data_IF_848142544430
#
_entry.id   IF_848142544430
#
_cell.length_a   1.000
_cell.length_b   1.000
_cell.length_c   1.000
_cell.angle_alpha   90.00
_cell.angle_beta   90.00
_cell.angle_gamma   90.00
#
_symmetry.space_group_name_H-M   'P 1'
#
loop_
_entity.id
_entity.type
_entity.pdbx_description
1 polymer ?
#
# COMPACT_ATOMS: atom_id res chain seq x y z
N UNK A 1 -8.72 24.51 -15.15
CA UNK A 1 -8.12 23.62 -14.06
C UNK A 1 -7.62 24.08 -12.44
N UNK A 2 -7.11 25.06 -12.50
CA UNK A 2 -6.35 26.24 -11.34
C UNK A 2 -7.93 26.18 -10.75
N UNK A 3 -8.86 26.63 -11.07
CA UNK A 3 -10.28 27.00 -10.01
C UNK A 3 -10.54 25.95 -9.33
N UNK A 4 -10.77 24.63 -9.68
CA UNK A 4 -11.08 23.76 -9.37
C UNK A 4 -10.55 23.05 -8.48
N UNK A 5 -8.90 23.02 -8.48
CA UNK A 5 -7.94 22.91 -7.22
C UNK A 5 -8.33 23.80 -5.98
N UNK A 6 -8.02 25.39 -6.55
CA UNK A 6 -8.42 26.41 -5.30
C UNK A 6 -9.97 26.00 -4.74
N UNK A 7 -10.85 25.75 -4.73
CA UNK A 7 -11.91 25.12 -4.93
C UNK A 7 -12.33 24.00 -3.88
N UNK A 8 -11.47 23.10 -4.41
CA UNK A 8 -11.28 21.96 -3.39
C UNK A 8 -9.83 22.28 -1.85
N UNK A 9 -9.44 22.80 -2.35
CA UNK A 9 -8.33 23.08 -1.07
C UNK A 9 -9.12 24.23 -0.16
N UNK A 10 -10.04 25.18 -0.70
CA UNK A 10 -11.10 26.18 0.22
C UNK A 10 -12.03 24.13 0.77
N UNK A 11 -12.67 24.25 0.29
CA UNK A 11 -13.41 23.24 0.91
C UNK A 11 -13.07 22.72 1.96
N UNK A 12 -11.75 22.00 1.73
CA UNK A 12 -10.71 21.15 2.69
C UNK A 12 -10.66 22.24 3.90
N UNK A 13 -10.08 23.02 4.02
CA UNK A 13 -9.95 24.41 4.91
C UNK A 13 -10.90 25.04 5.50
N UNK A 14 -12.19 24.66 4.57
CA UNK A 14 -13.46 25.12 5.42
C UNK A 14 -14.10 23.95 6.52
N UNK A 15 -14.15 22.47 5.45
CA UNK A 15 -14.26 21.57 6.08
C UNK A 15 -14.06 21.59 7.80
N UNK A 16 -12.68 21.46 7.72
CA UNK A 16 -11.84 21.26 8.88
C UNK A 16 -11.90 22.66 9.99
N UNK A 17 -12.30 23.69 9.38
CA UNK A 17 -12.48 25.16 10.27
C UNK A 17 -14.07 24.69 10.78
N UNK A 18 -14.87 23.97 10.39
CA UNK A 18 -16.52 23.84 11.16
C UNK A 18 -16.18 22.80 11.99
N UNK A 19 -15.55 21.67 11.50
CA UNK A 19 -15.21 20.09 13.07
C UNK A 19 -14.36 20.81 13.67
N UNK A 20 -13.51 21.33 13.67
CA UNK A 20 -12.01 21.61 14.50
C UNK A 20 -11.99 23.00 15.58
N UNK A 21 -12.72 23.84 14.36
CA UNK A 21 -12.15 25.35 14.76
C UNK A 21 -10.77 25.92 14.52
N UNK A 22 -10.12 25.18 13.11
CA UNK A 22 -9.01 25.30 12.77
C UNK A 22 -8.79 24.57 11.62
N UNK A 23 -8.45 25.66 10.49
CA UNK A 23 -8.49 24.95 8.81
C UNK A 23 -7.54 23.91 8.75
N UNK A 24 -6.27 24.30 9.74
CA UNK A 24 -5.30 23.18 9.37
C UNK A 24 -5.12 22.05 10.28
N UNK A 25 -6.42 21.66 11.13
CA UNK A 25 -5.88 20.61 11.70
C UNK A 25 -7.05 19.30 11.46
N UNK A 26 -6.36 17.66 11.10
CA UNK A 26 -6.95 16.77 10.15
C UNK A 26 -7.62 16.26 10.85
N UNK A 27 -7.62 16.08 11.89
CA UNK A 27 -8.02 15.26 12.91
C UNK A 27 -7.10 14.54 13.76
N UNK A 28 -6.14 14.15 13.24
CA UNK A 28 -4.91 13.03 13.96
C UNK A 28 -4.74 13.17 15.31
N UNK A 29 -5.25 14.70 15.90
CA UNK A 29 -4.38 15.23 17.46
C UNK A 29 -5.91 14.17 17.97
N UNK A 30 -7.08 14.08 17.68
CA UNK A 30 -7.98 13.59 18.40
C UNK A 30 -8.27 12.21 18.21
N UNK A 31 -7.12 11.40 17.64
CA UNK A 31 -7.00 9.91 17.53
C UNK A 31 -6.62 9.23 18.88
N UNK A 32 -7.36 8.19 19.46
CA UNK A 32 -6.93 7.63 20.78
C UNK A 32 -6.00 6.81 19.92
N UNK A 33 -5.03 6.53 19.93
CA UNK A 33 -4.38 5.69 19.10
C UNK A 33 -3.55 4.80 20.41
N UNK A 34 -3.52 3.16 19.58
CA UNK A 34 -3.08 2.44 20.52
C UNK A 34 -1.22 2.58 21.04
N UNK A 35 -1.20 2.55 22.24
CA UNK A 35 0.75 2.49 22.64
C UNK A 35 1.37 2.29 21.92
N UNK A 36 1.22 0.97 21.23
CA UNK A 36 2.17 0.66 19.95
C UNK A 36 2.30 2.04 19.16
N UNK A 37 1.94 3.07 19.10
CA UNK A 37 2.20 4.17 18.31
C UNK A 37 2.57 5.41 19.61
N UNK A 38 3.22 5.32 20.55
CA UNK A 38 3.81 6.20 21.00
C UNK A 38 5.13 6.91 20.50
N UNK A 39 5.48 6.28 19.70
CA UNK A 39 7.29 6.79 18.65
C UNK A 39 6.42 7.87 18.16
N UNK A 40 5.00 7.55 17.56
CA UNK A 40 4.74 8.76 16.68
C UNK A 40 4.59 10.16 17.47
N UNK A 41 4.04 10.25 18.96
CA UNK A 41 4.13 11.16 19.67
C UNK A 41 5.44 12.05 19.78
N UNK A 42 6.62 11.55 19.74
CA UNK A 42 7.84 11.91 19.84
C UNK A 42 8.48 12.14 17.74
N UNK A 43 8.37 11.67 17.49
CA UNK A 43 8.36 11.63 16.42
C UNK A 43 7.78 12.46 15.09
N UNK A 44 6.48 12.91 15.30
CA UNK A 44 5.34 13.18 14.45
C UNK A 44 5.07 12.27 13.28
N UNK A 45 4.03 12.70 13.46
CA UNK A 45 3.25 11.88 11.98
C UNK A 45 4.38 11.38 10.24
N UNK A 46 4.91 12.29 10.28
CA UNK A 46 6.18 12.22 9.45
C UNK A 46 7.49 12.26 9.60
N UNK A 47 8.58 11.42 9.18
CA UNK A 47 9.97 11.50 9.71
C UNK A 47 10.81 10.09 8.80
N UNK A 48 12.14 10.76 8.43
CA UNK A 48 13.29 10.11 7.42
C UNK A 48 13.03 8.63 8.64
N UNK A 49 13.12 8.57 9.81
CA UNK A 49 13.93 7.47 11.11
C UNK A 49 12.41 6.22 10.07
N UNK A 50 11.35 6.77 9.88
CA UNK A 50 10.54 5.38 9.18
C UNK A 50 10.86 4.55 7.91
N UNK A 51 11.91 5.47 7.13
CA UNK A 51 11.94 5.02 5.74
C UNK A 51 12.14 3.55 5.57
N UNK A 52 13.55 3.31 6.22
CA UNK A 52 13.88 1.92 6.44
C UNK A 52 13.02 0.77 6.56
N UNK A 53 12.22 1.05 7.81
CA UNK A 53 11.33 0.26 8.21
C UNK A 53 10.06 -0.14 7.76
N UNK A 54 9.53 0.94 7.01
CA UNK A 54 8.50 0.99 6.07
C UNK A 54 8.66 0.43 4.72
N UNK A 55 9.86 0.52 4.33
CA UNK A 55 10.33 0.17 3.12
C UNK A 55 10.56 -1.80 3.24
N UNK A 56 11.19 -1.76 4.13
CA UNK A 56 10.82 -3.09 4.45
C UNK A 56 9.85 -4.05 4.47
N UNK A 57 8.65 -3.10 5.31
CA UNK A 57 7.78 -3.63 4.70
C UNK A 57 6.77 -3.59 4.03
N UNK A 58 6.68 -3.01 2.98
CA UNK A 58 6.84 -2.74 1.40
C UNK A 58 7.10 -3.65 0.36
N UNK A 59 8.37 -3.39 1.02
CA UNK A 59 9.11 -4.51 -0.17
C UNK A 59 9.46 -5.92 0.00
N UNK A 60 9.65 -6.26 1.41
CA UNK A 60 10.71 -7.12 1.35
C UNK A 60 10.40 -8.43 2.35
N UNK A 61 9.20 -7.85 3.23
CA UNK A 61 8.71 -8.42 4.59
C UNK A 61 8.11 -10.00 4.12
N UNK A 62 8.15 -10.85 4.22
CA UNK A 62 8.01 -12.21 3.59
C UNK A 62 6.25 -12.64 3.93
N UNK A 63 5.61 -12.93 3.85
CA UNK A 63 4.32 -13.80 4.27
C UNK A 63 4.92 -15.12 4.99
N UNK A 64 4.52 -15.48 5.98
CA UNK A 64 5.24 -16.49 6.69
C UNK A 64 4.13 -17.60 6.07
N UNK A 65 4.66 -18.90 6.41
CA UNK A 65 3.62 -19.87 5.79
C UNK A 65 3.34 -20.87 6.94
N UNK A 66 2.95 -21.62 7.20
CA UNK A 66 2.53 -22.55 8.33
C UNK A 66 1.90 -23.80 7.63
N UNK A 67 2.37 -25.08 8.52
CA UNK A 67 1.89 -26.30 8.42
C UNK A 67 0.31 -26.63 8.70
N UNK A 68 -0.25 -25.42 9.42
CA UNK A 68 -1.68 -25.77 10.16
C UNK A 68 -2.34 -24.56 10.05
N UNK A 69 -3.72 -25.03 10.03
CA UNK A 69 -4.29 -23.69 9.65
C UNK A 69 -4.13 -22.49 10.60
N UNK A 70 -4.48 -21.47 10.69
CA UNK A 70 -4.69 -20.78 9.23
C UNK A 70 -3.57 -21.03 8.04
N UNK A 71 -2.64 -22.12 7.89
CA UNK A 71 -1.30 -21.78 7.04
C UNK A 71 -0.37 -20.51 6.57
N UNK A 72 -1.03 -19.40 6.66
CA UNK A 72 -0.44 -18.16 6.87
C UNK A 72 -0.25 -17.51 8.16
N UNK A 73 0.77 -16.76 8.65
CA UNK A 73 0.79 -15.95 9.51
C UNK A 73 1.78 -14.53 9.32
N UNK A 74 0.54 -13.64 8.94
CA UNK A 74 0.72 -12.48 8.49
C UNK A 74 1.38 -11.62 9.70
N UNK A 75 2.50 -10.96 9.26
CA UNK A 75 3.25 -9.77 10.48
C UNK A 75 1.83 -8.71 10.71
N UNK A 76 1.87 -8.56 11.71
CA UNK A 76 1.30 -7.34 12.44
C UNK A 76 1.67 -5.49 11.39
N UNK A 77 2.84 -5.68 11.08
CA UNK A 77 3.84 -4.61 10.61
C UNK A 77 3.19 -4.93 9.39
N UNK A 78 2.36 -5.60 8.34
CA UNK A 78 1.97 -5.53 6.89
C UNK A 78 3.00 -6.57 6.37
N UNK A 79 2.89 -6.92 5.14
CA UNK A 79 3.87 -7.88 4.61
C UNK A 79 3.80 -7.54 3.19
N UNK A 80 4.78 -7.72 2.59
CA UNK A 80 5.46 -7.07 1.09
C UNK A 80 4.17 -7.32 0.03
N UNK A 81 4.34 -6.29 -0.93
CA UNK A 81 3.20 -6.60 -1.83
C UNK A 81 3.42 -7.27 -3.22
N UNK A 82 4.93 -7.67 -2.98
CA UNK A 82 5.44 -8.83 -4.00
C UNK A 82 5.18 -10.40 -3.62
N UNK A 83 4.96 -10.35 -2.29
CA UNK A 83 4.82 -11.62 -1.35
C UNK A 83 2.98 -11.61 -1.70
N UNK A 84 2.23 -11.03 -0.88
CA UNK A 84 0.76 -10.49 -0.94
C UNK A 84 0.02 -10.75 -2.78
N UNK A 85 1.02 -9.67 -3.58
CA UNK A 85 0.20 -10.24 -4.65
C UNK A 85 1.51 -10.29 -5.95
N UNK A 86 1.97 -11.66 -5.79
CA UNK A 86 3.38 -11.70 -6.91
C UNK A 86 3.13 -11.41 -8.47
N UNK A 87 1.76 -11.48 -8.93
CA UNK A 87 1.57 -10.69 -10.16
C UNK A 87 2.50 -9.42 -10.68
N UNK A 88 2.74 -8.86 -9.38
CA UNK A 88 3.23 -6.99 -9.62
C UNK A 88 4.83 -7.04 -9.59
N UNK A 89 5.25 -8.92 -9.60
CA UNK A 89 7.03 -8.95 -10.22
C UNK A 89 7.01 -8.56 -11.39
N UNK A 90 5.92 -8.98 -12.58
CA UNK A 90 5.94 -8.77 -13.32
C UNK A 90 6.03 -7.32 -14.18
N UNK A 91 6.17 -5.84 -13.28
CA UNK A 91 6.65 -4.49 -13.30
C UNK A 91 7.75 -4.59 -13.31
N UNK A 92 9.00 -5.58 -12.77
CA UNK A 92 10.19 -5.30 -13.10
C UNK A 92 10.91 -5.49 -14.64
N UNK A 93 10.28 -6.57 -15.31
CA UNK A 93 10.54 -6.91 -16.46
C UNK A 93 10.70 -5.85 -17.33
N UNK A 94 10.35 -4.54 -17.25
CA UNK A 94 10.45 -2.79 -17.73
C UNK A 94 12.03 -2.61 -17.53
N UNK A 95 12.50 -2.89 -16.44
CA UNK A 95 14.38 -2.90 -16.57
C UNK A 95 14.59 -3.89 -17.83
N UNK A 96 14.30 -4.82 -17.92
CA UNK A 96 15.67 -6.17 -18.83
C UNK A 96 14.51 -6.33 -20.18
N UNK A 97 13.00 -5.45 -20.22
CA UNK A 97 12.86 -5.59 -21.34
C UNK A 97 12.54 -3.85 -22.23
N UNK A 98 13.90 -3.13 -22.13
CA UNK A 98 14.11 -1.62 -22.70
C UNK A 98 13.95 -1.87 -23.76
N UNK A 99 13.39 -2.79 -25.19
CA UNK A 99 13.23 -2.78 -26.80
C UNK A 99 12.04 -2.85 -27.14
N UNK A 100 11.07 -2.23 -26.38
CA UNK A 100 9.59 -2.02 -26.95
C UNK A 100 9.48 -0.93 -27.55
N UNK A 101 9.08 -0.78 -29.00
CA UNK A 101 8.55 0.37 -29.79
C UNK A 101 7.36 0.72 -29.45
N UNK A 102 6.60 0.62 -28.04
CA UNK A 102 5.50 0.86 -27.78
C UNK A 102 6.04 2.31 -26.64
N UNK A 103 4.79 3.20 -26.90
CA UNK A 103 4.67 4.32 -26.33
C UNK A 103 4.47 4.14 -24.95
N UNK A 104 5.84 4.23 -24.19
CA UNK A 104 5.62 3.48 -22.30
C UNK A 104 4.89 5.08 -21.54
N UNK A 105 4.83 6.17 -22.24
CA UNK A 105 4.68 7.43 -21.54
C UNK A 105 3.44 7.01 -20.22
N UNK A 106 1.93 6.33 -20.90
CA UNK A 106 1.20 6.27 -19.93
C UNK A 106 1.66 5.00 -18.65
N UNK A 107 2.25 4.30 -18.98
CA UNK A 107 2.73 3.23 -18.06
C UNK A 107 3.54 3.95 -17.14
N UNK A 108 4.74 4.74 -17.28
CA UNK A 108 5.63 5.64 -17.08
C UNK A 108 4.95 6.75 -15.73
N UNK A 109 3.87 7.44 -15.98
CA UNK A 109 2.25 7.93 -15.72
C UNK A 109 2.47 7.43 -14.07
N UNK A 110 1.27 5.92 -14.57
CA UNK A 110 0.93 5.65 -13.43
C UNK A 110 2.03 5.04 -12.30
N UNK A 111 3.46 4.68 -12.68
CA UNK A 111 4.60 4.18 -11.98
C UNK A 111 5.11 5.21 -11.09
N UNK A 112 5.41 6.58 -12.03
CA UNK A 112 5.63 7.72 -10.87
C UNK A 112 4.44 8.08 -9.70
N UNK A 113 3.30 8.10 -10.34
CA UNK A 113 1.84 8.14 -9.56
C UNK A 113 2.14 7.53 -8.40
N UNK A 114 1.95 6.40 -8.56
CA UNK A 114 2.50 5.04 -7.58
C UNK A 114 3.52 5.60 -6.48
N UNK A 115 4.64 5.83 -7.30
CA UNK A 115 5.98 6.09 -6.40
C UNK A 115 5.73 7.13 -5.36
N UNK A 116 5.09 8.12 -6.54
CA UNK A 116 4.80 8.98 -5.13
C UNK A 116 4.14 9.22 -4.62
N UNK A 117 2.61 8.53 -4.36
CA UNK A 117 2.06 8.20 -2.83
C UNK A 117 3.18 6.94 -2.22
N UNK A 118 3.65 6.64 -2.46
CA UNK A 118 4.47 5.08 -1.97
C UNK A 118 4.96 5.91 -0.78
N UNK A 119 5.96 6.95 -1.85
CA UNK A 119 6.90 7.81 -0.73
C UNK A 119 6.71 8.75 0.03
N UNK A 120 4.81 8.77 0.02
CA UNK A 120 4.59 9.83 1.45
C UNK A 120 4.27 8.34 2.31
N UNK A 121 3.83 7.26 2.12
CA UNK A 121 3.72 6.20 3.32
C UNK A 121 4.78 5.72 3.73
N UNK A 122 6.07 5.92 2.61
CA UNK A 122 7.34 5.28 3.13
C UNK A 122 7.63 6.09 5.13
N UNK A 123 7.38 7.55 4.67
CA UNK A 123 7.99 8.65 5.87
C UNK A 123 6.62 8.53 6.85
N UNK A 124 5.45 7.90 6.53
CA UNK A 124 4.41 7.69 7.74
C UNK A 124 4.63 6.98 8.81
N UNK A 125 4.16 7.34 10.06
CA UNK A 125 4.60 6.86 11.34
C UNK A 125 4.04 5.41 11.48
N UNK A 126 2.95 4.98 10.61
CA UNK A 126 2.36 3.67 10.85
C UNK A 126 2.32 2.65 9.29
N UNK A 127 1.95 1.28 9.71
CA UNK A 127 2.37 0.62 8.15
C UNK A 127 0.59 0.11 8.15
N UNK A 128 -0.18 0.43 8.94
CA UNK A 128 -1.60 0.05 9.28
C UNK A 128 -2.64 -0.47 10.60
N UNK A 129 -1.40 -1.12 10.76
CA UNK A 129 -1.52 -2.44 12.48
C UNK A 129 -3.42 -2.39 13.16
N UNK A 130 -3.45 -3.95 12.88
CA UNK A 130 -3.21 -5.34 12.32
C UNK A 130 -3.72 -5.16 11.17
N UNK A 131 -3.04 -5.81 10.14
CA UNK A 131 -3.97 -5.90 9.07
C UNK A 131 -3.13 -7.17 8.16
N UNK A 132 -4.20 -7.69 6.66
CA UNK A 132 -3.04 -8.26 5.89
C UNK A 132 -2.52 -7.53 4.86
N UNK A 133 -1.26 -8.15 4.81
CA UNK A 133 -0.89 -6.90 3.50
C UNK A 133 0.09 -5.59 4.14
N UNK A 134 0.40 -4.70 3.29
CA UNK A 134 0.67 -3.42 4.04
C UNK A 134 -0.39 -2.38 3.40
N UNK A 135 -0.98 -1.87 4.45
CA UNK A 135 -2.50 -1.17 4.21
C UNK A 135 -2.11 -0.33 3.08
N UNK A 136 -1.15 0.77 3.18
CA UNK A 136 -0.82 1.51 2.16
C UNK A 136 -0.70 1.26 0.82
N UNK A 137 -0.55 0.10 1.04
CA UNK A 137 -0.09 -0.48 -0.79
C UNK A 137 -1.65 -0.42 -1.53
N UNK A 138 -3.03 -0.39 -1.25
CA UNK A 138 -4.25 -0.21 -1.67
C UNK A 138 -4.57 1.25 -1.87
N UNK A 139 -4.09 2.18 -1.64
CA UNK A 139 -4.01 3.48 -2.58
C UNK A 139 -3.01 3.20 -3.70
N UNK A 140 -2.02 2.35 -3.69
CA UNK A 140 -1.84 2.67 -5.42
C UNK A 140 -1.30 1.10 -6.52
N UNK A 141 -2.54 -0.13 -5.34
CA UNK A 141 -2.75 -1.02 -6.47
C UNK A 141 -3.44 -0.68 -8.02
N UNK A 142 -4.59 0.34 -8.09
CA UNK A 142 -4.79 0.53 -8.98
C UNK A 142 -4.11 1.17 -10.20
N UNK A 143 -3.33 1.69 -9.67
CA UNK A 143 -2.02 2.42 -10.57
C UNK A 143 -1.05 1.23 -10.98
N UNK A 144 -1.05 0.23 -10.07
CA UNK A 144 -0.05 -0.51 -10.51
C UNK A 144 -0.74 -1.82 -11.59
N UNK A 145 -2.04 -1.86 -11.57
CA UNK A 145 -2.69 -2.98 -12.07
C UNK A 145 -2.98 -2.21 -13.98
N UNK A 146 -3.15 -0.95 -13.90
CA UNK A 146 -2.92 0.06 -15.07
C UNK A 146 -1.30 0.07 -15.76
N UNK A 147 -0.61 -0.01 -15.14
CA UNK A 147 0.93 -0.43 -15.23
C UNK A 147 1.12 -1.68 -15.43
N UNK A 148 0.54 -2.67 -15.38
CA UNK A 148 0.43 -4.04 -15.20
C UNK A 148 -0.23 -4.73 -16.70
N UNK A 149 -1.13 -3.73 -17.44
CA UNK A 149 -1.74 -3.86 -18.62
C UNK A 149 -0.61 -3.51 -19.79
N UNK A 150 0.13 -2.68 -19.44
CA UNK A 150 1.69 -2.61 -20.66
C UNK A 150 2.34 -3.76 -20.64
N UNK A 151 2.41 -4.53 -19.89
CA UNK A 151 3.92 -5.14 -19.39
C UNK A 151 3.54 -6.73 -19.47
N UNK A 152 2.05 -6.69 -19.24
CA UNK A 152 1.27 -8.44 -19.05
C UNK A 152 1.72 -9.15 -20.02
N UNK A 153 1.18 -8.73 -21.58
CA UNK A 153 1.84 -8.91 -23.26
C UNK A 153 3.23 -9.41 -23.22
N UNK A 154 4.45 -9.18 -22.78
CA UNK A 154 5.59 -9.23 -23.11
C UNK A 154 6.12 -10.48 -22.31
N UNK A 155 5.22 -11.38 -21.83
CA UNK A 155 5.14 -12.39 -21.27
C UNK A 155 4.27 -13.44 -21.50
N UNK A 156 4.87 -14.93 -21.23
CA UNK A 156 4.12 -16.09 -21.58
C UNK A 156 2.95 -16.45 -20.77
N UNK A 157 2.10 -16.63 -21.02
CA UNK A 157 0.52 -16.56 -20.70
C UNK A 157 0.47 -17.62 -19.36
N UNK A 158 1.33 -18.54 -19.14
CA UNK A 158 2.09 -19.73 -18.13
C UNK A 158 2.38 -18.36 -16.85
N UNK A 159 3.20 -17.56 -17.15
CA UNK A 159 4.19 -16.97 -16.25
C UNK A 159 3.10 -16.07 -15.64
N UNK A 160 2.06 -15.62 -16.67
CA UNK A 160 1.06 -14.46 -15.81
C UNK A 160 -0.35 -15.16 -15.06
N UNK A 161 -0.45 -16.51 -15.75
CA UNK A 161 -1.51 -17.23 -14.84
C UNK A 161 -1.08 -17.47 -13.43
N UNK A 162 -0.23 -17.89 -13.54
CA UNK A 162 0.55 -18.77 -12.34
C UNK A 162 0.84 -17.44 -11.35
N UNK A 163 1.44 -16.32 -11.92
CA UNK A 163 1.44 -15.14 -10.36
C UNK A 163 0.37 -14.59 -10.08
N UNK A 164 -0.79 -14.45 -10.89
CA UNK A 164 -2.10 -14.36 -10.91
C UNK A 164 -2.79 -14.94 -10.06
N UNK A 165 -2.81 -16.38 -10.30
CA UNK A 165 -3.67 -17.00 -9.21
C UNK A 165 -2.98 -17.32 -7.67
N UNK A 166 -1.36 -17.11 -8.05
CA UNK A 166 -0.71 -17.11 -6.82
C UNK A 166 -1.02 -16.08 -5.88
N UNK A 167 -1.32 -14.96 -6.66
CA UNK A 167 -1.74 -13.29 -6.16
C UNK A 167 -3.14 -13.62 -5.19
N UNK A 168 -4.16 -14.38 -5.95
CA UNK A 168 -5.49 -14.63 -6.12
C UNK A 168 -5.60 -15.54 -4.42
N UNK A 169 -4.94 -16.68 -4.29
CA UNK A 169 -4.81 -17.19 -3.59
C UNK A 169 -4.59 -16.63 -1.92
N UNK A 170 -3.18 -15.66 -2.25
CA UNK A 170 -2.81 -15.42 -1.16
C UNK A 170 -3.26 -14.16 -0.38
N UNK A 171 -4.37 -13.48 -1.22
CA UNK A 171 -5.15 -12.44 -0.83
C UNK A 171 -6.55 -13.15 -0.34
N UNK A 172 -7.26 -14.13 -1.19
CA UNK A 172 -8.22 -14.96 -0.09
C UNK A 172 -7.94 -15.29 1.20
N UNK A 173 -6.83 -16.18 1.17
CA UNK A 173 -6.19 -16.53 2.48
C UNK A 173 -5.92 -15.46 3.55
N UNK A 174 -5.11 -14.91 3.22
CA UNK A 174 -5.29 -13.06 3.92
C UNK A 174 -6.64 -12.75 4.41
N UNK A 175 -7.80 -12.93 3.24
CA UNK A 175 -9.12 -12.39 3.72
C UNK A 175 -9.83 -13.11 4.68
N UNK A 176 -9.61 -14.36 4.94
CA UNK A 176 -9.79 -15.30 5.60
C UNK A 176 -9.45 -15.20 6.82
N UNK A 177 -8.10 -14.87 6.95
CA UNK A 177 -7.13 -14.87 8.03
C UNK A 177 -7.93 -13.38 9.07
N UNK A 178 -8.40 -12.51 8.42
CA UNK A 178 -8.38 -11.44 9.06
C UNK A 178 -9.80 -11.49 9.46
N UNK A 179 -10.75 -12.19 8.73
CA UNK A 179 -12.31 -12.29 9.43
C UNK A 179 -11.92 -12.95 10.59
N UNK A 180 -11.08 -14.07 10.51
CA UNK A 180 -10.95 -14.93 12.08
C UNK A 180 -10.25 -14.06 13.23
N UNK A 181 -9.31 -13.54 12.55
CA UNK A 181 -8.31 -12.63 13.70
C UNK A 181 -9.36 -11.42 14.59
N UNK A 182 -10.77 -10.83 13.92
CA UNK A 182 -11.81 -10.39 14.38
C UNK A 182 -12.41 -10.66 15.50
N UNK A 183 -12.58 -11.94 15.37
CA UNK A 183 -13.01 -12.73 16.84
C UNK A 183 -12.49 -13.19 18.22
N UNK A 184 -11.14 -12.50 17.77
CA UNK A 184 -10.17 -12.37 18.73
C UNK A 184 -9.14 -10.66 19.49
N UNK A 185 -9.79 -10.21 18.55
CA UNK A 185 -9.50 -8.40 18.64
C UNK A 185 -10.80 -8.18 19.12
N UNK A 186 -10.64 -8.28 21.02
CA UNK A 186 -12.14 -7.91 21.92
C UNK A 186 -11.55 -6.26 22.02
N UNK A 187 -12.99 -5.53 20.73
CA UNK A 187 -13.00 -4.11 21.03
C UNK A 187 -13.96 -4.13 21.91
#
# INVERSE_FOLDING_TARGET
>A
MSGIILLNIFLYFFYNYIRFNNPLETGQSYIIENPHFEIKKILGSFNLKYLFHNSYYFLINPLKLRFSYPYISPDPQGNSIFFTSPLFFLLFGIIANGKSNKNRSFLYICLFTAGFIILSFIFYSSTGWIQFGYRYALGIIPFLILALAWVIGDYSKIIVMTLFILSVIFNTIGAFWMLQINSLLNY
#
